data_IF_963101929558
#
_entry.id   IF_963101929558
#
_cell.length_a   1.000
_cell.length_b   1.000
_cell.length_c   1.000
_cell.angle_alpha   90.00
_cell.angle_beta   90.00
_cell.angle_gamma   90.00
#
_symmetry.space_group_name_H-M   'P 1'
#
loop_
_entity.id
_entity.type
_entity.pdbx_description
1 polymer ?
#
# COMPACT_ATOMS: atom_id res chain seq x y z
N UNK A 1 5.58 8.11 -15.41
CA UNK A 1 7.60 8.26 -14.46
C UNK A 1 8.11 7.49 -15.81
N UNK A 2 9.51 7.74 -16.09
CA UNK A 2 10.16 7.56 -16.77
C UNK A 2 11.02 6.01 -16.38
N UNK A 3 11.55 5.21 -17.47
CA UNK A 3 12.02 3.70 -16.76
C UNK A 3 13.56 4.26 -15.78
N UNK A 4 13.87 5.05 -16.10
CA UNK A 4 15.19 5.60 -14.88
C UNK A 4 14.67 5.94 -13.81
N UNK A 5 13.12 6.41 -13.52
CA UNK A 5 12.71 6.61 -11.91
C UNK A 5 12.41 5.14 -11.31
N UNK A 6 12.08 4.67 -12.12
CA UNK A 6 11.62 3.07 -12.12
C UNK A 6 12.87 1.87 -11.19
N UNK A 7 13.98 2.10 -11.88
CA UNK A 7 15.54 1.34 -11.43
C UNK A 7 15.76 2.03 -10.23
N UNK A 8 15.75 3.26 -9.72
CA UNK A 8 15.88 3.97 -8.80
C UNK A 8 15.17 3.31 -7.90
N UNK A 9 14.12 3.07 -7.91
CA UNK A 9 13.08 3.00 -6.75
C UNK A 9 13.21 1.77 -6.37
N UNK A 10 13.43 0.52 -6.97
CA UNK A 10 14.12 -0.80 -7.06
C UNK A 10 15.06 -0.77 -6.00
N UNK A 11 15.81 -0.12 -6.36
CA UNK A 11 17.32 -0.17 -5.60
C UNK A 11 16.92 0.69 -4.52
N UNK A 12 15.93 1.30 -4.40
CA UNK A 12 16.11 2.22 -3.05
C UNK A 12 15.50 1.33 -1.92
N UNK A 13 14.07 0.68 -2.84
CA UNK A 13 13.60 -0.52 -1.76
C UNK A 13 14.47 -1.74 -1.26
N UNK A 14 15.22 -2.09 -1.89
CA UNK A 14 16.48 -2.90 -1.85
C UNK A 14 17.29 -2.62 -0.83
N UNK A 15 17.93 -1.13 -1.01
CA UNK A 15 18.28 -0.77 -0.16
C UNK A 15 17.87 -0.85 1.43
N UNK A 16 16.59 -0.09 1.09
CA UNK A 16 16.28 0.23 2.85
C UNK A 16 15.54 -1.35 3.55
N UNK A 17 15.28 -2.14 2.76
CA UNK A 17 14.56 -3.76 2.82
C UNK A 17 16.10 -4.55 3.73
N UNK A 18 17.26 -3.87 3.23
CA UNK A 18 18.66 -4.10 3.50
C UNK A 18 19.28 -3.52 5.07
N UNK A 19 19.04 -2.30 4.92
CA UNK A 19 18.77 -1.37 6.37
C UNK A 19 17.87 -1.33 7.28
N UNK A 20 16.43 -2.19 7.18
CA UNK A 20 16.06 -2.90 8.07
C UNK A 20 16.43 -3.86 9.08
N UNK A 21 16.99 -4.63 8.33
CA UNK A 21 17.45 -6.06 8.51
C UNK A 21 18.42 -5.63 9.68
N UNK A 22 19.85 -5.61 8.77
CA UNK A 22 21.45 -5.30 9.11
C UNK A 22 21.23 -4.49 10.14
N UNK A 23 21.11 -3.87 9.90
CA UNK A 23 21.44 -2.20 10.57
C UNK A 23 20.51 -1.46 11.82
N UNK A 24 20.92 -1.93 13.11
CA UNK A 24 20.78 -1.01 14.14
C UNK A 24 20.90 0.26 14.30
N UNK A 25 19.80 0.70 14.74
CA UNK A 25 19.60 2.41 14.62
C UNK A 25 21.01 2.10 15.87
N UNK A 26 21.60 3.59 15.53
CA UNK A 26 23.08 4.10 16.42
C UNK A 26 22.69 5.24 16.03
N UNK A 27 22.45 6.46 17.05
CA UNK A 27 22.21 7.72 17.00
C UNK A 27 23.80 8.15 16.90
N UNK A 28 24.35 7.95 15.41
CA UNK A 28 25.38 8.89 15.13
C UNK A 28 25.40 9.88 14.40
N UNK A 29 25.16 11.33 14.89
CA UNK A 29 25.09 12.69 14.28
C UNK A 29 26.01 12.87 13.38
N UNK A 30 26.46 11.70 12.74
CA UNK A 30 28.00 12.35 11.38
C UNK A 30 27.11 11.65 10.47
N UNK A 31 26.38 10.50 10.29
CA UNK A 31 25.43 9.60 9.32
C UNK A 31 24.11 10.74 8.96
N UNK A 32 24.30 11.31 7.32
CA UNK A 32 23.01 11.57 7.38
C UNK A 32 21.84 11.03 6.79
N UNK A 33 22.58 9.87 6.63
CA UNK A 33 21.29 8.61 5.92
C UNK A 33 20.00 8.04 6.56
N UNK A 34 20.30 8.21 7.74
CA UNK A 34 18.93 7.91 8.48
C UNK A 34 17.53 8.97 8.45
N UNK A 35 18.24 10.33 8.43
CA UNK A 35 17.47 11.55 7.53
C UNK A 35 17.13 11.57 6.29
N UNK A 36 17.85 11.35 5.64
CA UNK A 36 17.10 10.96 4.27
C UNK A 36 16.19 10.36 4.11
N UNK A 37 16.20 9.21 4.88
CA UNK A 37 15.18 8.17 4.84
C UNK A 37 14.07 8.82 5.41
N UNK A 38 14.27 9.24 6.64
CA UNK A 38 12.99 10.18 7.23
C UNK A 38 12.45 11.30 6.23
N UNK A 39 13.26 11.86 5.71
CA UNK A 39 12.71 13.05 4.48
C UNK A 39 12.14 12.54 3.10
N UNK A 40 12.22 11.06 3.25
CA UNK A 40 11.84 10.31 2.07
C UNK A 40 10.50 9.22 2.47
N UNK A 41 10.16 8.85 3.67
CA UNK A 41 9.12 8.61 4.33
C UNK A 41 7.80 10.21 4.45
N UNK A 42 8.61 10.76 4.89
CA UNK A 42 7.25 12.00 4.85
C UNK A 42 6.82 12.56 3.46
N UNK A 43 7.75 12.38 2.21
CA UNK A 43 7.38 13.08 1.44
C UNK A 43 6.66 11.55 0.92
N UNK A 44 6.95 10.66 0.71
CA UNK A 44 6.19 9.08 0.10
C UNK A 44 5.07 9.35 0.71
N UNK A 45 4.95 8.94 2.24
CA UNK A 45 3.65 8.81 3.12
C UNK A 45 2.53 9.81 3.11
N UNK A 46 3.10 10.80 2.38
CA UNK A 46 1.54 11.62 2.15
C UNK A 46 1.22 12.17 0.94
N UNK A 47 1.55 11.11 0.25
CA UNK A 47 1.33 10.64 -1.55
C UNK A 47 -0.10 9.80 -1.15
N UNK A 48 -0.84 10.51 -2.06
CA UNK A 48 -3.10 10.24 -2.13
C UNK A 48 -2.61 8.78 -3.22
N UNK A 49 -2.40 8.25 -2.97
CA UNK A 49 -2.26 6.78 -4.13
C UNK A 49 -4.12 6.49 -4.66
N UNK A 50 -5.19 7.13 -3.53
CA UNK A 50 -6.18 6.89 -4.35
C UNK A 50 -6.97 7.09 -5.19
N UNK A 51 -6.02 8.51 -4.98
CA UNK A 51 -6.40 9.35 -7.09
C UNK A 51 -5.78 8.87 -8.07
N UNK A 52 -4.34 8.29 -7.92
CA UNK A 52 -4.00 7.42 -9.22
C UNK A 52 -4.41 6.35 -9.88
N UNK A 53 -5.48 6.86 -10.50
CA UNK A 53 -6.37 5.50 -11.44
C UNK A 53 -5.57 5.00 -12.46
N UNK A 54 -4.60 4.04 -12.03
CA UNK A 54 -3.92 3.54 -12.94
C UNK A 54 -4.60 2.49 -14.12
N UNK A 55 -5.52 2.34 -14.01
CA UNK A 55 -6.27 1.90 -15.48
C UNK A 55 -7.33 2.52 -16.13
N UNK A 56 -6.82 3.93 -15.90
CA UNK A 56 -7.66 4.47 -16.89
C UNK A 56 -6.34 5.04 -17.75
N UNK A 57 -5.15 4.64 -17.48
CA UNK A 57 -4.29 5.88 -18.52
C UNK A 57 -3.52 5.18 -19.88
N UNK A 58 -3.35 5.03 -20.80
CA UNK A 58 -3.24 4.84 -22.29
C UNK A 58 -1.61 3.07 -21.49
N UNK A 59 -1.23 3.59 -20.74
CA UNK A 59 0.24 2.40 -20.26
C UNK A 59 0.06 2.09 -19.26
N UNK A 60 -1.38 1.28 -18.90
CA UNK A 60 -2.12 0.57 -17.71
C UNK A 60 -0.87 -0.40 -16.97
N UNK A 61 -0.11 -0.83 -18.03
CA UNK A 61 0.59 -2.16 -17.62
C UNK A 61 2.04 -1.62 -16.82
N UNK A 62 2.45 -0.62 -17.40
CA UNK A 62 3.79 0.52 -16.77
C UNK A 62 3.75 0.75 -15.05
N UNK A 63 2.26 1.48 -15.51
CA UNK A 63 1.49 1.96 -14.16
C UNK A 63 1.44 1.46 -12.90
N UNK A 64 0.63 -0.18 -13.32
CA UNK A 64 0.87 -1.00 -12.32
C UNK A 64 2.28 -1.36 -11.78
N UNK A 65 3.34 -1.55 -12.63
CA UNK A 65 4.36 -1.79 -12.18
C UNK A 65 4.63 -0.68 -11.21
N UNK A 66 4.81 0.66 -11.78
CA UNK A 66 5.29 1.42 -10.77
C UNK A 66 4.73 1.90 -9.52
N UNK A 67 3.68 1.31 -9.73
CA UNK A 67 2.16 1.28 -7.93
C UNK A 67 3.08 0.01 -7.37
N UNK A 68 2.97 -0.68 -8.19
CA UNK A 68 3.68 -1.90 -7.14
C UNK A 68 5.07 -1.96 -6.59
N UNK A 69 5.78 -0.76 -7.07
CA UNK A 69 7.12 -0.72 -6.99
C UNK A 69 7.23 0.67 -5.41
N UNK A 70 6.01 1.49 -5.64
CA UNK A 70 6.01 2.78 -4.94
C UNK A 70 5.90 2.00 -3.51
N UNK A 71 4.84 1.25 -3.66
CA UNK A 71 4.13 0.41 -2.17
C UNK A 71 5.20 -0.56 -2.10
N UNK A 72 5.98 -1.14 -3.10
CA UNK A 72 7.02 -1.56 -2.03
C UNK A 72 8.16 -0.96 -1.03
N UNK A 73 8.51 0.20 -1.86
CA UNK A 73 9.28 1.14 -1.22
C UNK A 73 8.18 1.69 0.39
N UNK A 74 7.28 1.91 0.37
CA UNK A 74 6.47 2.20 1.31
C UNK A 74 6.76 1.09 2.28
N UNK A 75 6.36 0.10 1.92
CA UNK A 75 6.57 -1.30 2.57
C UNK A 75 7.95 -1.12 3.50
N UNK A 76 9.20 -1.30 2.24
CA UNK A 76 10.15 -1.27 3.05
C UNK A 76 10.64 -0.36 4.44
N UNK A 77 9.95 0.67 3.95
CA UNK A 77 9.96 2.50 4.57
C UNK A 77 9.17 1.98 6.49
N UNK A 78 8.07 1.38 6.33
CA UNK A 78 7.42 1.19 7.39
C UNK A 78 7.86 -0.05 7.93
N UNK A 79 8.31 -0.96 7.70
CA UNK A 79 8.90 -2.05 8.26
C UNK A 79 9.97 -1.92 9.06
N UNK A 80 10.84 -0.80 8.26
CA UNK A 80 11.88 -0.20 9.21
C UNK A 80 11.38 0.61 10.27
N UNK A 81 10.40 1.28 10.46
CA UNK A 81 9.76 2.24 11.26
C UNK A 81 8.99 1.18 12.03
N UNK A 82 8.63 0.34 12.11
CA UNK A 82 8.08 -0.94 12.62
C UNK A 82 9.21 -1.91 13.75
N UNK A 83 10.17 -1.78 12.95
CA UNK A 83 11.58 -2.37 14.01
C UNK A 83 12.32 -1.86 14.94
N UNK A 84 11.98 -0.32 14.50
CA UNK A 84 12.64 0.59 15.32
C UNK A 84 11.30 1.00 16.72
N UNK A 85 10.38 0.98 16.34
CA UNK A 85 8.77 0.91 17.27
C UNK A 85 9.09 -0.31 18.64
N UNK A 86 9.05 -1.51 17.21
CA UNK A 86 9.19 -3.02 18.40
C UNK A 86 10.21 -3.37 19.13
N UNK A 87 11.37 -3.53 18.25
CA UNK A 87 12.51 -3.45 19.49
C UNK A 87 13.61 -2.94 19.77
N UNK A 88 13.51 -1.08 19.34
CA UNK A 88 14.14 -0.19 19.73
C UNK A 88 13.82 0.45 21.08
N UNK A 89 12.48 0.35 20.68
CA UNK A 89 11.02 0.77 21.84
C UNK A 89 10.68 2.26 21.49
N UNK A 90 11.43 2.53 19.92
CA UNK A 90 11.73 4.02 19.89
C UNK A 90 10.48 4.84 19.71
N UNK A 91 9.58 5.88 20.77
CA UNK A 91 8.53 6.71 20.75
C UNK A 91 8.20 7.48 19.68
N UNK A 92 7.79 7.82 19.15
CA UNK A 92 7.41 8.66 17.31
C UNK A 92 6.32 9.78 18.72
N UNK A 93 6.34 11.10 17.61
CA UNK A 93 5.48 11.98 18.39
C UNK A 93 4.49 11.85 17.77
N UNK A 94 3.31 11.96 18.06
CA UNK A 94 1.76 12.41 17.43
C UNK A 94 1.92 13.10 15.80
N UNK A 95 2.28 14.07 15.80
CA UNK A 95 2.71 15.29 14.81
C UNK A 95 4.34 16.36 14.97
N UNK A 96 4.64 16.75 14.64
CA UNK A 96 5.59 17.68 14.57
C UNK A 96 5.46 19.19 16.05
N UNK A 97 6.57 19.20 16.85
CA UNK A 97 6.47 20.53 17.62
C UNK A 97 7.35 21.39 16.53
N UNK A 98 7.06 22.62 17.23
CA UNK A 98 7.20 24.13 16.35
C UNK A 98 8.64 24.31 16.34
N UNK A 99 9.24 23.37 16.73
CA UNK A 99 10.54 23.60 17.00
C UNK A 99 11.66 22.54 16.75
N UNK A 100 11.44 21.49 15.98
CA UNK A 100 12.16 20.04 15.73
C UNK A 100 13.06 20.78 14.14
N UNK A 101 14.31 21.06 13.99
CA UNK A 101 14.82 20.96 12.97
C UNK A 101 15.42 19.34 12.76
N UNK A 102 14.86 18.80 13.35
CA UNK A 102 14.94 17.25 12.54
C UNK A 102 13.83 16.29 12.23
N UNK A 103 13.86 16.15 10.93
CA UNK A 103 12.55 15.37 10.75
C UNK A 103 12.67 14.21 10.61
N UNK A 104 11.96 13.84 12.44
CA UNK A 104 11.87 12.11 12.99
C UNK A 104 10.65 11.81 12.50
N UNK A 105 10.17 11.01 12.65
CA UNK A 105 8.83 9.95 11.91
C UNK A 105 8.04 10.37 13.22
N UNK A 106 6.27 10.54 12.54
CA UNK A 106 5.75 10.74 13.61
C UNK A 106 4.57 9.72 13.40
N UNK A 107 3.17 9.67 14.44
CA UNK A 107 2.35 9.00 14.12
C UNK A 107 1.18 9.42 13.44
N UNK A 108 1.37 10.66 13.03
CA UNK A 108 0.78 11.20 11.66
C UNK A 108 0.91 10.67 10.48
N UNK A 109 2.30 10.44 10.13
CA UNK A 109 2.44 9.88 9.04
C UNK A 109 2.31 8.64 8.61
N UNK A 110 2.60 8.00 10.11
CA UNK A 110 1.77 6.26 9.93
C UNK A 110 0.69 6.36 9.97
N UNK A 111 -0.27 7.34 10.01
CA UNK A 111 -1.51 7.58 10.04
C UNK A 111 -2.05 7.44 8.36
N UNK A 112 -1.42 8.35 8.03
CA UNK A 112 -1.75 8.95 6.85
C UNK A 112 -1.00 7.82 5.31
N UNK A 113 -0.39 7.33 5.99
CA UNK A 113 0.29 5.97 5.23
C UNK A 113 -1.00 4.88 5.33
N UNK A 114 -1.49 4.77 6.44
CA UNK A 114 -2.44 4.12 6.77
C UNK A 114 -3.48 4.38 5.68
N UNK A 115 -3.91 5.10 5.68
CA UNK A 115 -5.17 6.13 4.79
C UNK A 115 -5.16 5.69 3.62
N UNK A 116 -3.73 6.19 2.87
CA UNK A 116 -2.95 5.92 1.49
C UNK A 116 -3.43 4.51 1.21
N UNK A 117 -3.18 3.52 2.24
CA UNK A 117 -2.73 2.31 1.73
C UNK A 117 -4.65 1.68 1.78
N UNK A 118 -5.25 1.76 2.92
CA UNK A 118 -6.81 1.84 2.86
C UNK A 118 -7.32 2.35 1.52
N UNK A 119 -7.15 3.13 1.23
CA UNK A 119 -8.09 3.67 -0.22
C UNK A 119 -7.58 2.94 -1.56
N UNK A 120 -6.36 2.62 -1.55
CA UNK A 120 -5.53 1.74 -2.27
C UNK A 120 -6.07 0.52 -2.32
N UNK A 121 -6.45 -0.15 -0.97
CA UNK A 121 -7.15 -1.68 -0.88
C UNK A 121 -8.30 -2.09 -1.28
N UNK A 122 -8.99 -0.87 -1.21
CA UNK A 122 -10.37 -0.33 -1.77
C UNK A 122 -10.67 -0.50 -3.27
N UNK A 123 -9.80 0.04 -3.50
CA UNK A 123 -9.49 0.26 -5.26
C UNK A 123 -9.73 -1.12 -5.89
N UNK A 124 -7.53 -1.51 -5.32
CA UNK A 124 -7.26 -2.70 -6.18
C UNK A 124 -8.32 -4.07 -5.92
N UNK A 125 -8.68 -4.26 -4.71
CA UNK A 125 -10.16 -5.54 -4.41
C UNK A 125 -11.38 -5.21 -5.79
N UNK A 126 -11.99 -3.98 -5.74
CA UNK A 126 -12.33 -3.60 -7.15
C UNK A 126 -12.24 -4.29 -8.47
N UNK A 127 -10.90 -3.55 -8.69
CA UNK A 127 -10.00 -3.94 -10.05
C UNK A 127 -9.99 -4.97 -10.05
N UNK A 128 -9.33 -5.66 -9.11
CA UNK A 128 -9.09 -7.36 -9.01
C UNK A 128 -10.50 -8.44 -9.71
N UNK A 129 -11.61 -7.36 -8.36
CA UNK A 129 -13.18 -8.54 -8.54
C UNK A 129 -13.27 -8.60 -10.23
N UNK A 130 -13.19 -7.20 -10.58
CA UNK A 130 -13.71 -6.66 -12.04
C UNK A 130 -13.05 -7.53 -13.18
N UNK A 131 -11.91 -7.55 -12.71
CA UNK A 131 -11.10 -8.62 -13.87
C UNK A 131 -11.56 -10.11 -14.16
N UNK A 132 -11.47 -10.31 -12.61
CA UNK A 132 -11.56 -12.19 -11.98
C UNK A 132 -13.46 -12.27 -13.12
N UNK A 133 -14.61 -10.96 -12.96
CA UNK A 133 -15.61 -11.30 -13.45
C UNK A 133 -15.82 -11.23 -15.42
N UNK A 134 -15.01 -10.37 -15.94
CA UNK A 134 -14.20 -10.53 -17.14
C UNK A 134 -14.03 -11.20 -17.67
N UNK A 135 -12.61 -12.50 -16.72
CA UNK A 135 -12.61 -13.59 -16.95
C UNK A 135 -13.37 -14.99 -17.36
N UNK A 136 -14.22 -14.60 -16.39
CA UNK A 136 -15.30 -15.49 -16.21
C UNK A 136 -16.13 -15.43 -17.17
N UNK A 137 -16.61 -14.44 -17.71
CA UNK A 137 -17.80 -14.08 -18.97
C UNK A 137 -17.05 -14.02 -20.45
N UNK A 138 -15.68 -14.42 -20.00
CA UNK A 138 -14.87 -14.16 -21.54
C UNK A 138 -15.18 -15.15 -22.60
N UNK A 139 -16.19 -15.93 -22.19
CA UNK A 139 -16.34 -17.30 -23.26
C UNK A 139 -17.75 -16.25 -23.86
N UNK A 140 -18.16 -15.73 -23.37
CA UNK A 140 -20.20 -14.89 -23.93
C UNK A 140 -19.28 -13.57 -24.77
N UNK A 141 -17.99 -13.01 -24.84
CA UNK A 141 -17.59 -11.67 -25.35
C UNK A 141 -17.79 -12.27 -26.55
N UNK A 142 -18.09 -10.84 -27.52
CA UNK A 142 -17.62 -10.98 -28.71
C UNK A 142 -16.29 -10.62 -29.00
N UNK A 143 -16.16 -10.43 -30.27
CA UNK A 143 -14.64 -10.96 -31.30
C UNK A 143 -14.34 -9.30 -30.97
N UNK A 144 -15.16 -8.42 -31.12
CA UNK A 144 -14.89 -6.77 -31.01
C UNK A 144 -14.17 -6.17 -29.05
N UNK A 145 -15.11 -6.90 -28.55
CA UNK A 145 -15.07 -6.95 -27.27
C UNK A 145 -13.51 -7.58 -26.43
N UNK A 146 -13.48 -8.63 -27.58
CA UNK A 146 -12.45 -9.65 -27.05
C UNK A 146 -10.76 -8.85 -27.35
N UNK A 147 -11.46 -8.23 -28.61
CA UNK A 147 -10.18 -7.01 -29.42
C UNK A 147 -9.47 -5.98 -28.83
N UNK A 148 -10.56 -5.38 -28.00
CA UNK A 148 -10.58 -4.38 -27.49
C UNK A 148 -9.55 -4.79 -25.46
N UNK A 149 -10.06 -5.82 -25.43
CA UNK A 149 -9.22 -6.24 -23.94
C UNK A 149 -7.70 -6.25 -24.56
N UNK A 150 -7.52 -6.83 -25.91
CA UNK A 150 -5.96 -7.70 -26.13
C UNK A 150 -5.54 -5.81 -26.57
N UNK A 151 -6.09 -4.84 -26.79
CA UNK A 151 -5.74 -3.52 -26.97
C UNK A 151 -5.00 -3.37 -25.91
N UNK A 152 -5.80 -2.66 -24.79
CA UNK A 152 -5.79 -2.39 -23.86
C UNK A 152 -4.52 -3.18 -22.67
N UNK A 153 -4.10 -4.63 -23.39
CA UNK A 153 -3.02 -5.22 -22.72
C UNK A 153 -1.43 -4.58 -23.93
N UNK A 154 -1.75 -3.58 -24.71
CA UNK A 154 -0.43 -3.61 -25.77
C UNK A 154 -0.30 -5.06 -26.44
N UNK A 155 -0.64 -5.74 -26.44
CA UNK A 155 -0.05 -7.30 -27.14
C UNK A 155 -1.02 -7.16 -28.54
N UNK A 156 -1.05 -6.22 -29.06
CA UNK A 156 -2.17 -6.14 -30.98
C UNK A 156 -0.54 -6.96 -31.65
N UNK A 157 0.66 -7.25 -31.78
CA UNK A 157 1.72 -7.71 -32.03
C UNK A 157 1.66 -9.09 -32.05
N UNK A 158 0.67 -9.94 -30.71
CA UNK A 158 0.65 -11.14 -30.69
C UNK A 158 -0.57 -11.59 -31.28
N UNK A 159 -1.34 -10.90 -32.23
CA UNK A 159 -2.66 -11.72 -33.24
C UNK A 159 -2.48 -11.23 -34.36
N UNK A 160 -3.18 -12.09 -35.15
CA UNK A 160 -3.15 -11.54 -37.22
C UNK A 160 -4.53 -11.12 -37.04
N UNK A 161 -5.02 -11.05 -37.72
CA UNK A 161 -6.44 -10.63 -38.50
C UNK A 161 -7.06 -11.88 -38.61
N UNK A 162 -6.20 -13.05 -39.45
CA UNK A 162 -6.86 -14.38 -39.29
C UNK A 162 -7.21 -15.03 -38.45
N UNK A 163 -6.91 -15.11 -36.87
CA UNK A 163 -7.01 -15.72 -35.94
C UNK A 163 -8.41 -15.75 -35.33
N UNK A 164 -8.62 -17.04 -35.09
CA UNK A 164 -10.05 -17.66 -34.72
C UNK A 164 -10.21 -16.85 -33.05
N UNK A 165 -11.78 -16.34 -33.06
CA UNK A 165 -11.89 -16.48 -31.73
C UNK A 165 -11.61 -17.01 -30.37
N UNK A 166 -11.32 -18.00 -31.21
CA UNK A 166 -10.93 -19.40 -29.73
C UNK A 166 -9.41 -18.77 -29.43
N UNK A 167 -8.31 -18.30 -29.73
CA UNK A 167 -7.01 -18.29 -30.00
C UNK A 167 -7.03 -17.07 -29.20
N UNK A 168 -8.04 -16.18 -30.06
CA UNK A 168 -8.13 -14.38 -29.37
C UNK A 168 -8.78 -14.64 -28.21
N UNK A 169 -9.66 -14.95 -27.31
CA UNK A 169 -10.42 -15.48 -26.26
C UNK A 169 -9.14 -15.88 -24.91
N UNK A 170 -8.27 -17.11 -25.90
CA UNK A 170 -7.34 -17.76 -25.04
C UNK A 170 -6.20 -16.75 -24.55
N UNK A 171 -5.54 -15.65 -25.40
CA UNK A 171 -4.80 -14.83 -25.04
C UNK A 171 -5.44 -13.36 -24.23
N UNK A 172 -6.44 -13.23 -24.82
CA UNK A 172 -7.01 -12.64 -23.57
C UNK A 172 -7.29 -12.96 -22.57
N UNK A 173 -7.91 -14.09 -22.09
CA UNK A 173 -7.66 -15.23 -20.53
C UNK A 173 -6.12 -14.64 -20.10
N UNK A 174 -5.03 -15.02 -20.90
CA UNK A 174 -3.93 -15.38 -20.07
C UNK A 174 -3.39 -13.46 -19.93
N UNK A 175 -3.78 -12.61 -20.59
CA UNK A 175 -3.46 -10.93 -20.35
C UNK A 175 -4.38 -10.70 -18.70
N UNK A 176 -5.60 -11.06 -19.06
CA UNK A 176 -6.69 -10.79 -17.66
C UNK A 176 -6.25 -11.13 -16.26
N UNK A 177 -5.91 -12.99 -16.66
CA UNK A 177 -4.82 -13.68 -15.48
C UNK A 177 -3.84 -12.99 -14.98
N UNK A 178 -2.90 -12.53 -15.95
CA UNK A 178 -1.74 -11.57 -15.18
C UNK A 178 -1.98 -10.16 -14.77
N UNK A 179 -3.19 -9.52 -14.92
CA UNK A 179 -3.42 -8.50 -14.52
C UNK A 179 -3.77 -8.79 -13.31
N UNK A 180 -4.97 -9.48 -12.86
CA UNK A 180 -5.59 -10.18 -11.64
C UNK A 180 -4.19 -10.42 -11.02
N UNK A 181 -3.71 -11.45 -11.41
CA UNK A 181 -2.01 -11.31 -10.33
C UNK A 181 -1.57 -10.48 -9.96
N UNK A 182 -1.11 -9.34 -11.28
CA UNK A 182 -0.59 -8.05 -10.84
C UNK A 182 -1.31 -7.41 -9.40
N UNK A 183 -2.66 -7.36 -9.38
CA UNK A 183 -3.51 -6.77 -8.31
C UNK A 183 -3.59 -7.48 -7.28
N UNK A 184 -3.55 -9.01 -7.24
CA UNK A 184 -3.45 -9.54 -6.09
C UNK A 184 -1.79 -9.75 -5.28
N UNK A 185 -1.13 -9.41 -6.06
CA UNK A 185 0.50 -9.38 -5.89
C UNK A 185 0.26 -8.08 -5.01
N UNK A 186 -0.45 -6.69 -5.35
CA UNK A 186 -0.92 -5.16 -4.75
C UNK A 186 -1.14 -5.41 -3.51
N UNK A 187 -2.81 -6.19 -3.81
CA UNK A 187 -3.60 -6.20 -2.07
C UNK A 187 -2.21 -6.86 -1.49
N UNK A 188 -1.23 -8.41 -1.59
CA UNK A 188 -0.58 -8.51 -0.53
C UNK A 188 -0.23 -7.67 0.42
N UNK A 189 0.53 -6.66 -0.55
CA UNK A 189 1.77 -5.55 -0.01
C UNK A 189 1.08 -4.61 0.75
N UNK A 190 -0.18 -4.15 0.04
CA UNK A 190 -0.82 -3.37 1.20
C UNK A 190 -1.42 -3.82 1.99
N UNK A 191 -1.74 -5.23 2.53
CA UNK A 191 -2.10 -6.06 3.86
C UNK A 191 -0.77 -5.94 4.82
N UNK A 192 0.03 -6.10 4.13
CA UNK A 192 1.44 -5.92 4.83
C UNK A 192 1.74 -4.10 5.57
N UNK A 193 1.96 -3.60 4.74
CA UNK A 193 1.81 -2.25 5.18
C UNK A 193 0.92 -2.01 5.96
N UNK A 194 -0.45 -2.10 5.90
CA UNK A 194 -1.34 -1.31 6.85
C UNK A 194 -1.28 -2.40 8.37
N UNK A 195 -0.65 -3.77 8.45
CA UNK A 195 -0.62 -4.36 9.20
C UNK A 195 0.81 -4.28 10.31
N UNK A 196 1.78 -3.44 9.17
CA UNK A 196 2.73 -2.89 9.64
C UNK A 196 2.51 -1.60 11.00
N UNK A 197 1.71 -0.72 9.87
CA UNK A 197 0.89 0.63 10.55
C UNK A 197 0.54 0.18 11.95
N UNK A 198 -0.77 -0.48 11.53
CA UNK A 198 -1.74 -1.06 12.61
C UNK A 198 -0.78 -1.03 13.93
N UNK A 199 0.07 -2.01 13.73
CA UNK A 199 1.12 -2.51 15.05
C UNK A 199 2.01 -1.68 15.39
N UNK A 200 2.31 -0.45 14.68
CA UNK A 200 3.00 0.97 15.31
C UNK A 200 1.86 1.53 15.79
N UNK A 201 0.78 2.04 15.68
CA UNK A 201 -0.37 2.89 16.30
C UNK A 201 -0.41 2.04 17.66
N UNK A 202 -0.60 0.34 17.79
CA UNK A 202 -1.10 -0.41 18.93
C UNK A 202 -0.42 0.24 20.13
N UNK A 203 1.27 -0.23 19.59
CA UNK A 203 2.68 -0.13 20.67
C UNK A 203 2.37 1.37 21.51
N UNK A 204 1.92 2.55 20.38
CA UNK A 204 1.68 3.79 20.87
C UNK A 204 0.61 3.96 21.78
N UNK A 205 -0.64 3.62 21.18
CA UNK A 205 -2.02 3.49 22.27
C UNK A 205 -1.78 2.68 23.42
N UNK A 206 -1.16 1.97 23.43
CA UNK A 206 -0.92 0.85 24.20
C UNK A 206 -0.11 1.57 25.95
N UNK A 207 0.39 2.65 25.27
CA UNK A 207 1.17 3.63 26.51
C UNK A 207 0.67 4.36 26.99
N UNK A 208 0.78 4.65 28.40
CA UNK A 208 -0.20 5.66 28.89
C UNK A 208 0.38 6.32 29.12
N UNK A 209 1.59 6.98 28.73
CA UNK A 209 2.32 8.27 28.62
C UNK A 209 1.83 9.14 27.29
N UNK A 210 1.93 8.69 26.29
CA UNK A 210 1.51 9.18 24.84
C UNK A 210 0.09 9.42 25.04
N UNK A 211 -1.02 8.85 25.49
CA UNK A 211 -2.43 8.75 25.74
C UNK A 211 -2.82 10.09 25.71
N UNK A 212 -2.34 10.83 26.23
CA UNK A 212 -2.40 12.84 26.45
C UNK A 212 -1.72 13.19 25.24
N UNK A 213 -2.98 13.99 24.57
CA UNK A 213 -2.66 14.75 23.39
C UNK A 213 -2.94 13.79 21.99
N UNK A 214 -3.50 12.59 22.31
CA UNK A 214 -4.09 11.72 21.16
C UNK A 214 -5.16 12.00 20.77
N UNK A 215 -5.76 13.11 20.94
CA UNK A 215 -7.64 13.17 20.82
C UNK A 215 -7.66 13.35 19.90
N UNK A 216 -7.13 14.81 19.45
CA UNK A 216 -7.45 14.91 17.58
C UNK A 216 -7.02 14.09 16.78
N UNK A 217 -5.95 13.33 16.84
CA UNK A 217 -5.31 12.03 16.44
C UNK A 217 -5.96 11.18 15.99
N UNK A 218 -7.13 10.79 16.92
CA UNK A 218 -7.81 9.86 17.39
C UNK A 218 -8.82 10.16 16.30
N UNK A 219 -8.89 11.74 15.87
CA UNK A 219 -10.99 11.95 16.00
C UNK A 219 -10.42 11.44 13.81
N UNK A 220 -8.93 11.56 13.76
CA UNK A 220 -8.98 11.34 12.62
C UNK A 220 -8.65 9.95 11.79
N UNK A 221 -8.27 9.55 12.46
CA UNK A 221 -7.91 7.67 12.78
C UNK A 221 -9.24 6.94 12.58
N UNK A 222 -10.03 7.01 13.10
CA UNK A 222 -11.14 6.38 13.56
C UNK A 222 -12.12 6.24 12.12
N UNK A 223 -12.36 6.97 11.43
CA UNK A 223 -12.57 6.67 10.05
C UNK A 223 -11.89 5.33 8.98
N UNK A 224 -10.67 5.92 9.32
CA UNK A 224 -9.97 4.74 8.74
C UNK A 224 -10.18 3.02 8.88
N UNK A 225 -9.54 3.00 10.40
CA UNK A 225 -10.36 2.02 11.39
C UNK A 225 -11.46 1.58 10.96
N UNK A 226 -12.24 2.09 10.92
CA UNK A 226 -13.59 1.94 10.41
C UNK A 226 -14.03 1.31 8.64
N UNK A 227 -13.09 1.83 7.90
CA UNK A 227 -13.19 1.82 6.71
C UNK A 227 -12.39 0.48 6.95
N UNK A 228 -11.38 0.06 7.15
CA UNK A 228 -10.31 -1.40 7.34
C UNK A 228 -11.27 -2.62 7.52
N UNK A 229 -11.75 -2.03 9.07
CA UNK A 229 -12.79 -3.54 9.48
C UNK A 229 -14.29 -3.96 8.45
N UNK A 230 -14.00 -3.09 7.64
CA UNK A 230 -15.13 -3.69 6.53
C UNK A 230 -14.98 -4.31 5.38
N UNK A 231 -13.19 -4.10 5.64
CA UNK A 231 -12.74 -4.75 4.01
C UNK A 231 -13.11 -6.44 4.19
N UNK A 232 -13.77 -7.32 2.67
CA UNK A 232 -14.39 -8.38 3.17
C UNK A 232 -12.88 -9.45 2.00
N UNK A 233 -12.79 -10.71 2.73
CA UNK A 233 -12.00 -11.77 2.44
C UNK A 233 -12.31 -11.99 0.78
N UNK A 234 -13.90 -12.07 0.72
CA UNK A 234 -13.91 -12.09 -0.77
C UNK A 234 -13.45 -11.54 -2.08
N UNK A 235 -13.00 -10.21 -2.01
CA UNK A 235 -12.18 -8.86 -2.31
C UNK A 235 -11.20 -9.26 -2.48
N UNK A 236 -10.10 -9.26 -1.12
CA UNK A 236 -8.86 -9.44 -1.13
C UNK A 236 -8.50 -10.71 -1.21
N UNK A 237 -9.49 -11.73 -1.41
CA UNK A 237 -8.80 -13.48 -1.63
C UNK A 237 -8.12 -14.08 -0.07
N UNK A 238 -7.87 -13.52 0.57
CA UNK A 238 -7.35 -13.96 1.99
C UNK A 238 -8.07 -13.77 3.70
N UNK A 239 -7.77 -14.79 4.12
CA UNK A 239 -8.01 -14.75 5.65
C UNK A 239 -7.93 -12.93 6.57
N UNK A 240 -8.85 -12.72 6.70
CA UNK A 240 -8.71 -11.32 7.31
C UNK A 240 -8.72 -11.29 9.25
N UNK A 241 -9.35 -12.58 9.54
CA UNK A 241 -9.28 -12.45 10.94
C UNK A 241 -8.59 -12.11 11.88
N UNK A 242 -7.01 -12.57 11.49
CA UNK A 242 -6.46 -11.78 12.66
C UNK A 242 -6.02 -10.23 12.21
N UNK A 243 -6.47 -9.40 10.89
CA UNK A 243 -6.20 -8.24 11.00
C UNK A 243 -7.15 -7.09 11.38
N UNK A 244 -8.26 -7.88 11.17
CA UNK A 244 -9.48 -7.77 11.74
C UNK A 244 -9.39 -7.48 13.26
N UNK A 245 -9.13 -8.51 13.88
CA UNK A 245 -8.62 -8.53 16.02
C UNK A 245 -7.67 -7.09 16.26
N UNK A 246 -7.12 -6.90 15.12
CA UNK A 246 -5.70 -6.13 15.71
C UNK A 246 -6.17 -4.33 15.04
N UNK A 247 -7.45 -4.65 13.89
CA UNK A 247 -8.15 -3.30 13.81
C UNK A 247 -8.69 -2.87 15.16
N UNK A 248 -9.94 -3.94 15.37
CA UNK A 248 -10.76 -3.52 16.41
C UNK A 248 -10.17 -3.53 17.60
N UNK A 249 -8.91 -3.90 18.15
CA UNK A 249 -8.29 -3.73 19.67
C UNK A 249 -7.84 -2.25 18.94
N UNK A 250 -7.09 -1.95 18.04
CA UNK A 250 -7.00 -0.55 17.72
C UNK A 250 -7.75 0.78 18.01
N UNK A 251 -8.80 0.37 17.44
CA UNK A 251 -10.60 0.93 17.03
C UNK A 251 -10.92 1.60 18.49
N UNK A 252 -10.94 0.24 19.55
CA UNK A 252 -11.30 0.26 20.68
C UNK A 252 -10.64 1.08 21.69
N UNK A 253 -9.28 1.11 21.21
CA UNK A 253 -8.08 2.04 22.16
C UNK A 253 -8.81 3.78 21.48
N UNK A 254 -8.30 3.59 20.05
CA UNK A 254 -8.62 5.12 19.56
C UNK A 254 -10.25 5.72 20.20
N UNK A 255 -11.01 5.05 20.48
CA UNK A 255 -12.35 4.66 20.93
C UNK A 255 -12.23 6.27 22.41
N UNK A 256 -11.50 4.83 23.37
CA UNK A 256 -11.33 5.61 24.45
C UNK A 256 -10.73 6.69 25.05
N UNK A 257 -9.42 6.99 23.88
CA UNK A 257 -8.55 8.27 23.98
C UNK A 257 -9.49 9.53 23.21
N UNK A 258 -10.55 9.50 22.80
CA UNK A 258 -11.68 10.08 22.30
C UNK A 258 -12.01 10.70 23.25
N UNK A 259 -12.81 9.83 24.44
CA UNK A 259 -13.34 9.92 25.61
C UNK A 259 -12.80 10.38 26.75
N UNK A 260 -11.78 10.45 26.80
CA UNK A 260 -10.85 11.48 28.05
C UNK A 260 -10.91 12.72 27.64
#
# INVERSE_FOLDING_TARGET
MTGTNLLTLEQLSMAVSILSKVWAYEENEECSYIQDLFSLMHSLFSVDFGILNFMQSPNMIENQKSELIAFGLCFSLVSYLYVLATRKNMRFQVSYGRNSDQQHPTLQMVSDLLNSATLALERVGEEKYMLLNKIRDLNELSRKEVDEIIKVCMKQDCISPNDNIRKRRYIAMIDLCCMAGNRDQLITLLLQITECAVTILLIHFQDDASAKGLSSFSDELLPVLERLEHLKEDKVGRSLKLFHRSITTLKEMTIRTITI
#
